data_IF_037542018203
#
_entry.id   IF_037542018203
#
_cell.length_a   1.000
_cell.length_b   1.000
_cell.length_c   1.000
_cell.angle_alpha   90.00
_cell.angle_beta   90.00
_cell.angle_gamma   90.00
#
_symmetry.space_group_name_H-M   'P 1'
#
loop_
_entity.id
_entity.type
_entity.pdbx_description
1 polymer ?
#
# COMPACT_ATOMS: atom_id res chain seq x y z
N UNK A 1 2.92 -19.07 0.33
CA UNK A 1 3.09 -17.24 1.35
C UNK A 1 3.28 -16.41 -0.02
N UNK A 2 3.25 -15.29 -0.14
CA UNK A 2 3.65 -14.28 -0.55
C UNK A 2 4.09 -12.96 0.14
N UNK A 3 4.98 -12.33 -0.94
CA UNK A 3 6.17 -10.88 -0.81
C UNK A 3 5.10 -10.37 0.75
N UNK A 4 4.05 -10.19 0.89
CA UNK A 4 3.80 -9.65 1.52
C UNK A 4 3.17 -10.03 3.40
N UNK A 5 3.63 -11.10 3.09
CA UNK A 5 4.11 -12.40 4.36
C UNK A 5 5.21 -11.80 5.22
N UNK A 6 6.56 -12.17 3.72
CA UNK A 6 7.90 -12.01 4.62
C UNK A 6 8.09 -10.71 5.19
N UNK A 7 7.61 -9.58 4.48
CA UNK A 7 7.84 -7.96 4.68
C UNK A 7 7.22 -7.37 6.21
N UNK A 8 6.45 -8.58 6.58
CA UNK A 8 5.75 -8.23 8.20
C UNK A 8 6.62 -8.65 8.54
N UNK A 9 7.30 -10.16 8.35
CA UNK A 9 8.47 -10.17 9.27
C UNK A 9 9.58 -9.92 9.20
N UNK A 10 10.37 -9.39 7.81
CA UNK A 10 11.38 -8.08 7.87
C UNK A 10 10.78 -6.95 9.04
N UNK A 11 9.50 -6.35 8.81
CA UNK A 11 8.91 -5.35 9.70
C UNK A 11 9.11 -5.57 11.14
N UNK A 12 8.86 -6.91 11.57
CA UNK A 12 8.77 -7.04 13.00
C UNK A 12 10.18 -7.66 13.76
N UNK A 13 11.39 -8.43 12.60
CA UNK A 13 12.32 -9.41 13.26
C UNK A 13 13.08 -8.48 12.63
N UNK A 14 13.42 -7.32 11.75
CA UNK A 14 14.68 -6.72 11.53
C UNK A 14 15.35 -6.25 12.67
N UNK A 15 16.61 -6.73 13.41
CA UNK A 15 17.41 -6.10 14.50
C UNK A 15 17.12 -4.11 14.25
N UNK A 16 16.58 -3.79 15.00
CA UNK A 16 16.62 -2.17 15.06
C UNK A 16 18.00 -1.28 15.62
N UNK A 17 18.69 -1.93 15.76
CA UNK A 17 20.41 -1.89 16.22
C UNK A 17 20.89 -2.10 15.14
N UNK A 18 20.80 -2.37 14.23
CA UNK A 18 22.01 -2.90 13.22
C UNK A 18 21.85 -1.30 11.91
N UNK A 19 22.55 -0.34 12.32
CA UNK A 19 22.90 0.73 11.29
C UNK A 19 23.05 0.43 10.30
N UNK A 20 23.50 -0.86 9.51
CA UNK A 20 23.81 -1.19 8.16
C UNK A 20 22.62 -1.86 7.57
N UNK A 21 21.50 -2.21 8.22
CA UNK A 21 20.40 -2.71 7.35
C UNK A 21 19.17 -1.44 7.37
N UNK A 22 18.79 -1.09 6.45
CA UNK A 22 17.83 0.05 6.64
C UNK A 22 16.38 -1.15 7.05
N UNK A 23 15.46 0.01 7.27
CA UNK A 23 14.57 -0.52 8.30
C UNK A 23 13.19 -0.86 7.20
N UNK A 24 13.03 -2.12 7.06
CA UNK A 24 11.57 -2.38 6.26
C UNK A 24 10.37 -1.96 6.10
N UNK A 25 9.43 -1.87 5.29
CA UNK A 25 7.92 -1.39 5.84
C UNK A 25 6.85 -2.87 5.41
N UNK A 26 6.03 -2.91 6.17
CA UNK A 26 4.85 -3.46 5.50
C UNK A 26 4.29 -3.03 4.18
N UNK A 27 5.02 -3.56 2.98
CA UNK A 27 4.28 -4.11 1.99
C UNK A 27 2.67 -4.93 1.74
N UNK A 28 1.88 -4.36 2.33
CA UNK A 28 0.33 -4.66 2.27
C UNK A 28 -0.38 -4.27 1.35
N UNK A 29 -1.64 -4.44 0.94
CA UNK A 29 -2.51 -4.06 0.02
C UNK A 29 -3.05 -2.68 -0.15
N UNK A 30 -2.88 -2.04 1.38
CA UNK A 30 -3.13 -0.64 1.41
C UNK A 30 -2.32 0.44 1.29
N UNK A 31 -0.94 0.30 1.55
CA UNK A 31 0.21 1.00 1.48
C UNK A 31 0.53 0.58 0.11
N UNK A 32 0.50 -0.62 -0.42
CA UNK A 32 0.68 -0.58 -1.82
C UNK A 32 -0.14 0.23 -2.72
N UNK A 33 -1.07 0.28 -2.34
CA UNK A 33 -2.36 1.21 -3.65
C UNK A 33 -2.15 2.64 -2.65
N UNK A 34 -1.60 3.23 -1.85
CA UNK A 34 -1.31 4.51 -1.50
C UNK A 34 -0.16 4.97 -2.09
N UNK A 35 0.75 4.14 -2.23
CA UNK A 35 2.24 4.59 -2.78
C UNK A 35 2.37 4.66 -4.44
N UNK A 36 1.53 3.47 -5.09
CA UNK A 36 0.73 3.73 -6.44
C UNK A 36 0.62 4.79 -6.66
N UNK A 37 -0.93 4.98 -6.14
CA UNK A 37 -1.44 6.24 -6.43
C UNK A 37 -0.86 7.59 -5.98
N UNK A 38 0.08 8.35 -4.58
CA UNK A 38 0.66 9.00 -5.04
C UNK A 38 1.88 9.32 -5.65
N UNK A 39 2.74 8.32 -5.96
CA UNK A 39 3.81 8.41 -7.41
C UNK A 39 2.94 8.43 -8.49
N UNK A 40 1.90 8.03 -8.63
CA UNK A 40 1.40 7.64 -10.16
C UNK A 40 2.41 6.86 -11.11
N UNK A 41 2.85 5.89 -10.26
CA UNK A 41 3.47 4.73 -10.70
C UNK A 41 3.22 3.33 -10.23
N UNK A 42 3.62 2.39 -11.02
CA UNK A 42 3.21 0.76 -10.60
C UNK A 42 4.24 -0.08 -9.94
N UNK A 43 4.92 0.86 -8.48
CA UNK A 43 5.82 0.49 -8.19
C UNK A 43 5.52 -0.84 -7.29
N UNK A 44 4.52 -0.92 -6.47
CA UNK A 44 3.52 -2.34 -5.85
C UNK A 44 2.69 -3.05 -7.17
N UNK A 45 3.31 -4.53 -6.94
CA UNK A 45 2.60 -4.84 -8.27
C UNK A 45 1.38 -5.60 -7.43
N UNK A 46 0.24 -5.26 -7.91
CA UNK A 46 -1.09 -5.78 -7.26
C UNK A 46 -2.05 -6.53 -8.01
N UNK A 47 -2.39 -7.72 -7.70
CA UNK A 47 -3.42 -8.48 -8.50
C UNK A 47 -4.75 -7.98 -7.94
N UNK A 48 -5.47 -8.09 -9.06
CA UNK A 48 -7.04 -7.66 -8.57
C UNK A 48 -8.21 -8.69 -8.98
N UNK A 49 -9.08 -8.54 -7.88
CA UNK A 49 -10.60 -9.15 -7.89
C UNK A 49 -11.52 -8.32 -8.40
N UNK A 50 -12.20 -8.08 -9.31
CA UNK A 50 -13.60 -7.38 -9.60
C UNK A 50 -14.33 -8.06 -9.44
N UNK A 51 -15.46 -7.63 -8.98
CA UNK A 51 -16.71 -7.70 -8.25
C UNK A 51 -17.76 -7.11 -8.19
N UNK A 52 -18.94 -7.50 -9.21
CA UNK A 52 -20.23 -6.58 -9.18
C UNK A 52 -21.15 -6.85 -7.62
N UNK A 53 -21.62 -5.93 -7.09
CA UNK A 53 -22.33 -5.62 -6.04
C UNK A 53 -23.58 -4.99 -6.35
N UNK A 54 -24.62 -5.41 -5.80
CA UNK A 54 -25.58 -4.02 -5.36
C UNK A 54 -25.48 -3.19 -3.99
N UNK A 55 -25.17 -1.70 -4.01
CA UNK A 55 -25.69 -0.64 -3.38
C UNK A 55 -26.39 0.01 -3.35
N UNK A 56 -27.63 -0.21 -2.62
CA UNK A 56 -29.00 0.74 -3.11
C UNK A 56 -29.71 0.44 -4.38
N UNK A 57 -29.40 -0.79 -4.56
CA UNK A 57 -30.54 -1.44 -5.66
C UNK A 57 -29.68 -0.59 -7.14
N UNK A 58 -28.19 -0.33 -6.76
CA UNK A 58 -27.40 0.20 -8.58
C UNK A 58 -26.21 -0.92 -7.99
N UNK A 59 -26.46 -1.46 -9.43
CA UNK A 59 -24.73 -2.07 -9.71
C UNK A 59 -23.91 -1.53 -9.66
N UNK A 60 -23.13 -1.65 -8.50
CA UNK A 60 -21.45 -1.04 -8.51
C UNK A 60 -20.11 -1.91 -8.19
N UNK A 61 -18.84 -1.59 -9.72
CA UNK A 61 -17.99 -2.40 -9.47
C UNK A 61 -17.51 -2.15 -8.09
N UNK A 62 -16.51 -3.47 -8.07
CA UNK A 62 -15.60 -3.12 -6.26
C UNK A 62 -14.30 -4.15 -6.72
N UNK A 63 -13.60 -3.61 -6.33
CA UNK A 63 -12.13 -4.12 -7.03
C UNK A 63 -11.29 -4.03 -5.53
N UNK A 64 -11.42 -5.74 -5.10
CA UNK A 64 -10.29 -6.53 -3.91
C UNK A 64 -9.04 -6.41 -4.71
N UNK A 65 -7.73 -6.12 -3.89
CA UNK A 65 -5.99 -6.04 -4.34
C UNK A 65 -6.03 -6.80 -3.21
N UNK A 66 -4.63 -7.60 -4.16
CA UNK A 66 -3.73 -8.48 -3.33
C UNK A 66 -2.48 -8.31 -3.85
N UNK A 67 -1.07 -8.15 -2.92
CA UNK A 67 -0.23 -8.02 -3.18
C UNK A 67 0.53 -9.13 -3.79
N UNK A 68 1.18 -8.95 -5.28
CA UNK A 68 1.21 -9.50 -5.89
C UNK A 68 2.72 -10.83 -5.85
N UNK A 69 3.01 -11.99 -6.00
CA UNK A 69 4.17 -12.61 -5.95
C UNK A 69 4.70 -12.32 -6.97
N UNK A 70 4.66 -11.45 -8.04
CA UNK A 70 5.61 -10.75 -8.86
C UNK A 70 6.39 -9.38 -8.00
N UNK A 71 6.19 -9.43 -7.32
CA UNK A 71 7.06 -8.06 -6.25
C UNK A 71 8.36 -9.04 -6.22
N UNK A 72 9.49 -8.63 -6.63
CA UNK A 72 10.96 -9.07 -6.61
C UNK A 72 11.56 -8.12 -5.02
N UNK A 73 12.24 -8.62 -4.48
CA UNK A 73 13.21 -7.82 -3.65
C UNK A 73 13.35 -6.53 -3.93
N UNK A 74 13.89 -6.42 -5.46
CA UNK A 74 14.45 -4.42 -6.02
C UNK A 74 12.63 -3.63 -5.91
N UNK A 75 11.90 -4.52 -6.38
CA UNK A 75 10.72 -3.73 -5.79
C UNK A 75 10.35 -3.70 -4.78
N UNK A 76 10.60 -4.38 -3.40
CA UNK A 76 10.50 -3.71 -2.30
C UNK A 76 11.30 -2.95 -1.95
N UNK A 77 12.47 -3.03 -2.49
CA UNK A 77 13.67 -1.84 -2.26
C UNK A 77 12.89 -0.25 -2.65
N UNK A 78 12.34 -0.48 -3.29
CA UNK A 78 12.20 1.03 -4.17
C UNK A 78 10.83 1.07 -3.70
N UNK A 79 9.74 0.40 -3.22
CA UNK A 79 8.26 0.63 -2.63
C UNK A 79 9.54 1.60 -0.63
N UNK A 80 10.13 0.72 -0.37
CA UNK A 80 10.62 1.02 1.20
C UNK A 80 11.09 2.68 0.45
N UNK A 81 12.02 2.70 0.06
CA UNK A 81 12.77 4.05 0.00
C UNK A 81 11.23 5.20 -1.25
N UNK A 82 10.81 5.06 -1.50
CA UNK A 82 9.89 5.39 -1.77
C UNK A 82 8.91 5.84 -0.18
N UNK A 83 8.41 5.45 0.85
CA UNK A 83 7.89 5.62 2.00
C UNK A 83 8.83 6.61 2.90
N UNK A 84 10.26 6.35 2.55
CA UNK A 84 10.93 7.47 3.55
C UNK A 84 10.71 9.12 2.89
N UNK A 85 11.27 8.72 1.17
CA UNK A 85 10.82 9.82 0.55
C UNK A 85 10.01 10.68 0.76
N UNK A 86 8.49 10.16 0.78
CA UNK A 86 7.52 10.50 0.98
C UNK A 86 7.40 11.43 2.63
N UNK A 87 7.80 10.29 3.11
CA UNK A 87 8.21 11.18 4.49
C UNK A 87 8.66 12.27 4.54
N UNK A 88 10.11 12.56 3.82
CA UNK A 88 10.59 13.29 3.76
C UNK A 88 9.82 14.75 3.27
N UNK A 89 9.26 14.11 1.77
CA UNK A 89 8.49 15.49 1.23
C UNK A 89 7.51 16.25 2.38
N UNK A 90 6.76 15.09 3.19
CA UNK A 90 6.20 15.63 4.29
C UNK A 90 6.60 16.34 5.59
N UNK A 91 7.85 16.85 5.87
CA UNK A 91 8.75 17.52 6.72
C UNK A 91 8.73 16.91 7.70
N UNK A 92 9.40 17.38 8.54
CA UNK A 92 10.23 16.89 9.93
C UNK A 92 9.65 16.00 10.75
N UNK A 93 8.34 16.74 10.75
CA UNK A 93 7.27 16.12 11.71
C UNK A 93 6.56 14.61 11.42
N UNK A 94 7.50 14.61 10.37
CA UNK A 94 7.02 12.95 9.46
C UNK A 94 8.06 11.84 9.65
N UNK A 95 7.90 10.49 10.13
CA UNK A 95 8.76 9.80 10.00
C UNK A 95 8.24 8.72 9.18
N UNK A 96 8.90 7.66 8.70
CA UNK A 96 8.18 6.58 7.88
C UNK A 96 7.34 5.55 7.97
N UNK A 97 7.36 5.80 9.83
CA UNK A 97 6.61 5.20 10.23
C UNK A 97 5.49 5.38 10.59
N UNK A 98 5.29 6.65 11.12
CA UNK A 98 3.78 7.79 11.05
C UNK A 98 3.48 7.77 9.37
N UNK A 99 3.93 8.38 8.87
CA UNK A 99 3.66 8.14 6.82
C UNK A 99 3.30 6.77 6.57
N UNK A 100 3.50 5.42 7.12
CA UNK A 100 2.99 3.72 6.68
C UNK A 100 1.50 3.88 7.39
N UNK A 101 1.55 4.82 8.70
CA UNK A 101 0.60 4.46 9.52
C UNK A 101 -0.71 5.18 8.94
N UNK A 102 0.02 5.93 8.55
CA UNK A 102 -1.55 7.56 8.26
C UNK A 102 -1.90 6.57 6.82
N UNK A 103 -1.01 5.98 5.68
CA UNK A 103 -1.52 5.83 4.05
C UNK A 103 -2.18 4.24 4.09
N UNK A 104 -1.44 3.17 5.74
CA UNK A 104 -2.56 2.38 5.58
C UNK A 104 -3.97 2.83 6.27
N UNK A 105 -3.78 3.86 7.14
CA UNK A 105 -5.21 4.44 7.97
C UNK A 105 -5.63 3.28 8.67
N UNK A 106 -6.90 4.02 9.64
CA UNK A 106 -7.64 3.11 10.61
C UNK A 106 -8.40 2.51 9.53
N UNK A 107 -8.15 0.83 9.91
CA UNK A 107 -8.97 -0.52 9.62
C UNK A 107 -10.29 -0.54 9.78
N UNK A 108 -11.48 -1.55 9.87
CA UNK A 108 -12.47 -2.16 10.80
C UNK A 108 -13.75 -1.84 10.26
N UNK A 109 -14.93 -1.82 10.79
CA UNK A 109 -15.98 -2.16 10.67
C UNK A 109 -17.04 -0.60 9.52
N UNK A 110 -16.01 0.39 10.01
CA UNK A 110 -16.08 1.73 9.25
C UNK A 110 -14.62 2.20 8.51
N UNK A 111 -14.10 1.74 7.80
CA UNK A 111 -12.70 2.15 7.05
C UNK A 111 -12.68 3.71 7.02
N UNK A 112 -11.61 4.41 7.23
CA UNK A 112 -11.50 5.98 7.57
C UNK A 112 -11.87 6.13 5.68
N UNK A 113 -11.79 7.42 5.27
CA UNK A 113 -12.19 7.93 4.31
C UNK A 113 -11.01 7.75 3.55
N UNK A 114 -9.67 7.73 3.77
CA UNK A 114 -8.82 7.52 2.84
C UNK A 114 -8.60 6.39 2.11
N UNK A 115 -9.01 4.86 2.42
CA UNK A 115 -8.75 4.11 2.08
C UNK A 115 -10.38 3.89 0.78
N UNK A 116 -11.54 4.88 1.08
CA UNK A 116 -12.27 4.67 -0.34
C UNK A 116 -11.85 5.79 -1.20
N UNK A 117 -11.07 6.68 -0.75
CA UNK A 117 -10.62 7.66 -2.12
C UNK A 117 -9.30 6.73 -2.73
N UNK A 118 -8.85 5.68 -2.41
CA UNK A 118 -7.47 5.10 -3.47
C UNK A 118 -8.12 3.98 -3.45
N UNK A 119 -9.55 3.42 -2.86
CA UNK A 119 -10.37 2.08 -4.01
C UNK A 119 -10.58 3.22 -5.12
N UNK A 120 -11.49 4.37 -4.81
CA UNK A 120 -12.21 5.00 -5.75
C UNK A 120 -11.99 5.00 -7.14
N UNK A 121 -10.25 5.72 -6.73
CA UNK A 121 -9.35 6.44 -7.61
C UNK A 121 -8.39 5.43 -8.66
N UNK A 122 -8.32 4.26 -7.96
CA UNK A 122 -7.66 2.93 -8.49
C UNK A 122 -8.66 2.39 -9.99
N UNK A 123 -10.00 2.31 -9.65
CA UNK A 123 -11.42 1.85 -9.93
C UNK A 123 -11.08 2.61 -11.47
N UNK A 124 -10.95 4.20 -11.32
CA UNK A 124 -11.40 5.05 -12.17
C UNK A 124 -9.59 5.17 -13.24
N UNK A 125 -8.77 4.66 -12.38
CA UNK A 125 -7.55 4.33 -13.70
C UNK A 125 -7.33 3.18 -14.52
N UNK A 126 -8.61 2.27 -14.16
CA UNK A 126 -8.89 0.63 -14.67
C UNK A 126 -9.45 1.34 -15.73
N UNK A 127 -11.14 1.52 -15.55
CA UNK A 127 -11.71 2.05 -16.34
C UNK A 127 -11.41 2.91 -17.79
N UNK A 128 -10.55 3.29 -17.72
CA UNK A 128 -9.85 3.64 -19.08
C UNK A 128 -9.40 3.03 -20.19
N UNK A 129 -10.76 2.08 -20.87
CA UNK A 129 -10.49 1.36 -21.75
C UNK A 129 -11.91 1.43 -22.43
#
# INVERSE_FOLDING_TARGET
MGPAYFTKLIYFLAPAASSRVAKGYIMDQWLGCAINLLTGRQVVKLDQHLTWKLKKNKPVLRADSFVSNLNTGQDYEAFCQLVEALSAELGTAWTPELTERALIAEGGRTPHPWRSHVVEQRLATMSIW
#
